data_IF_061185525268
#
_entry.id   IF_061185525268
#
_cell.length_a   1.000
_cell.length_b   1.000
_cell.length_c   1.000
_cell.angle_alpha   90.00
_cell.angle_beta   90.00
_cell.angle_gamma   90.00
#
_symmetry.space_group_name_H-M   'P 1'
#
loop_
_entity.id
_entity.type
_entity.pdbx_description
1 polymer ?
#
# COMPACT_ATOMS: atom_id res chain seq x y z
N UNK A 1 8.05 -26.02 -10.04
CA UNK A 1 6.61 -26.95 -10.64
C UNK A 1 7.13 -25.87 -11.95
N UNK A 2 6.16 -26.68 -13.02
CA UNK A 2 6.48 -26.20 -14.60
C UNK A 2 4.77 -26.25 -14.87
N UNK A 3 4.54 -25.07 -15.42
CA UNK A 3 3.31 -24.98 -15.62
C UNK A 3 3.05 -24.22 -16.96
N UNK A 4 2.16 -24.54 -17.90
CA UNK A 4 1.88 -24.50 -19.34
C UNK A 4 0.79 -23.11 -19.11
N UNK A 5 0.88 -21.99 -19.56
CA UNK A 5 -0.62 -21.02 -19.48
C UNK A 5 -0.48 -20.09 -21.00
N UNK A 6 -1.62 -19.92 -21.39
CA UNK A 6 -1.62 -18.96 -22.17
C UNK A 6 -1.54 -17.42 -21.65
N UNK A 7 -0.48 -16.71 -22.38
CA UNK A 7 -0.18 -15.34 -21.73
C UNK A 7 0.34 -14.20 -23.32
N UNK A 8 -0.90 -13.16 -22.59
CA UNK A 8 -0.69 -12.43 -24.03
C UNK A 8 0.75 -11.43 -23.43
N UNK A 9 1.14 -11.76 -25.04
CA UNK A 9 2.89 -11.28 -25.06
C UNK A 9 3.08 -10.02 -24.90
N UNK A 10 2.04 -8.94 -25.32
CA UNK A 10 2.27 -7.54 -25.72
C UNK A 10 2.10 -6.92 -23.96
N UNK A 11 1.31 -7.90 -23.32
CA UNK A 11 0.77 -7.36 -22.02
C UNK A 11 2.32 -7.51 -20.81
N UNK A 12 3.10 -9.03 -21.40
CA UNK A 12 3.71 -9.27 -21.16
C UNK A 12 5.08 -8.50 -21.31
N UNK A 13 5.36 -8.03 -22.49
CA UNK A 13 6.34 -6.80 -23.11
C UNK A 13 6.00 -5.72 -22.11
N UNK A 14 4.84 -5.07 -22.25
CA UNK A 14 4.67 -3.65 -21.36
C UNK A 14 5.71 -4.32 -19.47
N UNK A 15 4.91 -4.92 -18.95
CA UNK A 15 5.23 -5.42 -17.90
C UNK A 15 6.61 -5.46 -17.71
N UNK A 16 7.28 -5.79 -18.49
CA UNK A 16 8.93 -6.25 -18.32
C UNK A 16 9.50 -5.29 -18.66
N UNK A 17 9.22 -3.65 -19.57
CA UNK A 17 9.56 -2.84 -19.29
C UNK A 17 9.44 -1.91 -18.11
N UNK A 18 7.85 -1.87 -17.64
CA UNK A 18 7.65 -1.18 -16.24
C UNK A 18 8.26 -1.66 -15.17
N UNK A 19 8.95 -3.07 -15.11
CA UNK A 19 9.19 -4.20 -14.09
C UNK A 19 10.66 -3.96 -14.35
N UNK A 20 11.29 -3.76 -15.46
CA UNK A 20 12.96 -3.82 -15.71
C UNK A 20 13.43 -4.83 -15.74
N UNK A 21 12.58 -5.94 -16.43
CA UNK A 21 13.15 -7.62 -16.26
C UNK A 21 13.38 -8.24 -17.06
N UNK A 22 14.03 -8.72 -17.09
CA UNK A 22 15.09 -9.74 -18.28
C UNK A 22 14.31 -11.20 -18.54
N UNK A 23 13.69 -11.58 -18.29
CA UNK A 23 12.87 -13.23 -18.61
C UNK A 23 11.71 -12.50 -18.29
N UNK A 24 10.87 -13.86 -19.34
CA UNK A 24 9.64 -14.12 -18.90
C UNK A 24 9.13 -14.24 -17.68
N UNK A 25 10.13 -15.41 -16.94
CA UNK A 25 9.58 -16.03 -15.44
C UNK A 25 9.55 -14.65 -14.45
N UNK A 26 10.91 -13.77 -14.94
CA UNK A 26 11.31 -13.03 -13.77
C UNK A 26 10.27 -11.60 -13.46
N UNK A 27 9.07 -11.56 -14.62
CA UNK A 27 8.60 -10.29 -15.22
C UNK A 27 7.44 -10.76 -14.42
N UNK A 28 7.02 -12.28 -14.40
CA UNK A 28 5.72 -12.52 -13.79
C UNK A 28 5.82 -12.90 -12.21
N UNK A 29 7.00 -13.61 -11.71
CA UNK A 29 6.91 -13.39 -10.66
C UNK A 29 7.07 -12.20 -10.01
N UNK A 30 7.83 -11.08 -10.77
CA UNK A 30 7.75 -9.69 -9.75
C UNK A 30 6.31 -9.13 -9.63
N UNK A 31 5.63 -9.13 -10.87
CA UNK A 31 4.00 -9.17 -11.47
C UNK A 31 3.05 -9.62 -9.77
N UNK A 32 3.37 -10.97 -9.63
CA UNK A 32 2.99 -11.56 -8.68
C UNK A 32 3.05 -11.15 -7.39
N UNK A 33 4.22 -10.75 -7.28
CA UNK A 33 4.79 -10.17 -5.77
C UNK A 33 3.85 -8.60 -5.72
N UNK A 34 4.42 -7.82 -6.90
CA UNK A 34 3.39 -6.73 -6.45
C UNK A 34 1.95 -6.69 -6.34
N UNK A 35 1.28 -7.38 -6.97
CA UNK A 35 0.16 -7.88 -6.68
C UNK A 35 -0.55 -8.26 -5.05
N UNK A 36 0.05 -9.26 -4.55
CA UNK A 36 0.41 -9.69 -3.26
C UNK A 36 0.06 -8.55 -2.57
N UNK A 37 1.23 -7.92 -2.57
CA UNK A 37 1.88 -6.77 -1.75
C UNK A 37 1.10 -5.81 -1.72
N UNK A 38 0.07 -5.02 -3.04
CA UNK A 38 -0.62 -4.63 -3.12
C UNK A 38 -1.71 -4.99 -2.23
N UNK A 39 -1.92 -6.05 -2.07
CA UNK A 39 -3.35 -6.65 -1.56
C UNK A 39 -3.14 -6.88 0.13
N UNK A 40 -1.49 -7.08 0.75
CA UNK A 40 -1.76 -6.90 1.87
C UNK A 40 -2.17 -5.33 2.18
N UNK A 41 -1.30 -4.20 1.60
CA UNK A 41 -1.86 -2.67 2.10
C UNK A 41 -2.96 -2.63 2.09
N UNK A 42 -4.10 -3.17 1.25
CA UNK A 42 -5.59 -3.01 0.87
C UNK A 42 -5.93 -3.41 2.57
N UNK A 43 -5.47 -4.61 2.22
CA UNK A 43 -6.65 -5.43 3.95
C UNK A 43 -6.26 -4.76 5.07
N UNK A 44 -4.80 -4.19 5.14
CA UNK A 44 -4.33 -3.35 6.78
C UNK A 44 -5.20 -2.01 6.17
N UNK A 45 -5.62 -0.98 5.55
CA UNK A 45 -6.56 -0.45 5.27
C UNK A 45 -7.59 -0.68 5.79
N UNK A 46 -8.58 -1.59 5.03
CA UNK A 46 -9.63 -2.33 5.63
C UNK A 46 -9.69 -2.16 7.09
N UNK A 47 -8.47 -2.70 7.53
CA UNK A 47 -8.60 -3.50 8.70
C UNK A 47 -8.87 -1.90 9.85
N UNK A 48 -7.77 -1.36 9.70
CA UNK A 48 -7.84 0.29 9.78
C UNK A 48 -9.06 0.53 9.91
N UNK A 49 -9.96 0.76 8.54
CA UNK A 49 -11.11 1.47 8.30
C UNK A 49 -12.08 0.65 9.25
N UNK A 50 -12.29 -0.41 9.63
CA UNK A 50 -13.14 -1.00 10.35
C UNK A 50 -13.21 -0.92 11.91
N UNK A 51 -11.97 -0.26 11.90
CA UNK A 51 -11.78 0.16 13.38
C UNK A 51 -13.10 1.46 13.66
N UNK A 52 -14.45 1.22 14.43
CA UNK A 52 -15.17 2.00 14.82
C UNK A 52 -14.44 2.55 16.10
N UNK A 53 -13.27 3.73 16.15
CA UNK A 53 -13.06 4.61 17.06
C UNK A 53 -13.39 5.76 16.79
N UNK A 54 -13.99 6.15 17.85
CA UNK A 54 -14.32 7.72 18.00
C UNK A 54 -13.28 8.42 18.55
N UNK A 55 -12.52 8.85 17.43
CA UNK A 55 -11.18 9.93 17.96
C UNK A 55 -11.65 11.29 18.25
N UNK A 56 -12.79 12.02 18.39
CA UNK A 56 -13.27 13.12 18.75
C UNK A 56 -12.28 13.59 20.24
N UNK A 57 -12.74 12.68 21.06
CA UNK A 57 -12.12 12.97 22.45
C UNK A 57 -10.43 13.08 22.12
N UNK A 58 -9.61 12.64 21.26
CA UNK A 58 -8.30 13.08 21.13
C UNK A 58 -8.01 14.64 20.92
N UNK A 59 -8.68 15.45 20.20
CA UNK A 59 -8.73 16.62 19.42
C UNK A 59 -8.90 17.68 20.22
N UNK A 60 -9.54 17.14 21.83
CA UNK A 60 -9.90 18.39 22.73
C UNK A 60 -8.89 18.89 23.55
N UNK A 61 -8.15 17.98 24.06
CA UNK A 61 -6.37 18.41 25.27
C UNK A 61 -5.69 19.48 24.32
N UNK A 62 -5.27 19.29 23.05
CA UNK A 62 -4.24 20.06 22.81
C UNK A 62 -4.23 21.42 21.80
N UNK A 63 -5.34 21.88 21.84
CA UNK A 63 -5.74 23.53 21.21
C UNK A 63 -5.92 24.38 22.01
N UNK A 64 -4.64 24.98 23.44
CA UNK A 64 -4.65 25.97 23.90
C UNK A 64 -3.53 25.94 24.06
N UNK A 65 -2.52 26.94 23.27
CA UNK A 65 -1.48 27.47 23.72
C UNK A 65 -1.48 28.10 25.08
N UNK A 66 -1.04 27.41 26.80
CA UNK A 66 -0.70 28.35 27.73
C UNK A 66 0.31 29.77 27.09
N UNK A 67 -0.65 30.67 26.40
CA UNK A 67 -0.08 31.78 26.21
C UNK A 67 -0.72 32.88 27.36
N UNK A 68 0.16 33.33 27.84
CA UNK A 68 0.77 34.49 28.86
C UNK A 68 -0.32 34.43 30.62
N UNK A 69 0.47 33.76 31.00
CA UNK A 69 0.58 33.99 32.82
C UNK A 69 2.23 33.69 33.66
N UNK A 70 2.73 35.12 33.06
CA UNK A 70 4.10 35.37 34.07
C UNK A 70 4.54 36.92 33.44
N UNK A 71 3.72 37.57 33.96
CA UNK A 71 3.95 38.91 33.54
C UNK A 71 3.41 39.51 34.81
N UNK A 72 4.59 39.43 36.23
CA UNK A 72 4.14 39.98 37.72
C UNK A 72 5.66 40.23 38.38
#
# INVERSE_FOLDING_TARGET
MKTVIDLDDELLERARRELGTKSKKDTIHAALRMAAERGERMEAIRELLSIDRDWTGLLEDDKTPRGGQDAA
#
